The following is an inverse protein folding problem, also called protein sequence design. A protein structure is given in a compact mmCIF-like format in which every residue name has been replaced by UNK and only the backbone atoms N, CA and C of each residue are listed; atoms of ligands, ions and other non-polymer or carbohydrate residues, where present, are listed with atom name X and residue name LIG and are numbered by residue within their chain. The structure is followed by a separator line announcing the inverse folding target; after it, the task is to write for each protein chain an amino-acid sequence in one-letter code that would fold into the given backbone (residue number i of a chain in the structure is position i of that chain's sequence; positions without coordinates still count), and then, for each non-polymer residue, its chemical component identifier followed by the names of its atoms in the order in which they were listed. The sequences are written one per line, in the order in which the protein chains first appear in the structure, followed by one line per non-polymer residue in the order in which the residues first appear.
data_IF_387873298080
#
_entry.id   IF_387873298080
#
_cell.length_a   1.000
_cell.length_b   1.000
_cell.length_c   1.000
_cell.angle_alpha   90.00
_cell.angle_beta   90.00
_cell.angle_gamma   90.00
#
_symmetry.space_group_name_H-M   'P 1'
#
loop_
_entity.id
_entity.type
_entity.pdbx_description
1 polymer ?
#
# COMPACT_ATOMS: atom_id res chain seq x y z
N UNK A 1 11.71 -4.01 -9.52
CA UNK A 1 9.93 -4.45 -8.94
C UNK A 1 9.67 -5.42 -9.38
N UNK A 2 9.86 -6.96 -8.95
CA UNK A 2 9.11 -8.22 -8.48
C UNK A 2 10.10 -8.30 -7.24
N UNK A 3 9.30 -9.55 -6.27
CA UNK A 3 8.60 -10.17 -6.54
C UNK A 3 7.76 -10.66 -5.18
N UNK A 4 6.01 -11.00 -5.04
CA UNK A 4 5.84 -12.13 -4.69
C UNK A 4 4.42 -12.40 -4.90
N UNK A 5 3.33 -13.33 -5.52
CA UNK A 5 4.30 -14.16 -5.94
C UNK A 5 3.85 -14.23 -7.67
N UNK A 6 5.40 -14.07 -8.23
CA UNK A 6 5.45 -14.42 -9.54
C UNK A 6 6.22 -14.72 -10.46
N UNK A 7 6.55 -15.02 -11.44
CA UNK A 7 7.75 -15.74 -12.23
C UNK A 7 8.99 -14.96 -12.91
N UNK A 8 8.98 -13.71 -13.53
CA UNK A 8 9.60 -12.66 -13.86
C UNK A 8 11.01 -12.11 -12.81
N UNK A 9 11.94 -11.53 -12.94
CA UNK A 9 12.88 -11.28 -11.90
C UNK A 9 13.27 -9.71 -12.45
N UNK A 10 11.87 -8.68 -12.26
CA UNK A 10 11.80 -7.71 -12.63
C UNK A 10 12.75 -6.31 -12.14
N UNK A 11 13.68 -5.30 -12.72
CA UNK A 11 15.03 -4.55 -11.52
C UNK A 11 14.54 -2.94 -11.65
N UNK A 12 13.43 -2.82 -12.52
CA UNK A 12 12.90 -1.53 -11.98
C UNK A 12 12.60 -0.84 -10.70
N UNK A 13 13.33 0.08 -10.97
CA UNK A 13 13.61 1.13 -9.20
C UNK A 13 13.68 2.29 -9.69
N UNK A 14 12.97 2.98 -9.10
CA UNK A 14 12.92 4.68 -8.89
C UNK A 14 14.38 4.98 -8.28
N UNK A 15 15.46 5.13 -8.48
CA UNK A 15 16.77 5.89 -7.75
C UNK A 15 16.37 7.13 -7.33
N UNK A 16 16.68 7.27 -5.82
CA UNK A 16 16.66 8.82 -5.30
C UNK A 16 17.43 9.96 -6.01
N UNK A 17 17.66 10.95 -6.05
CA UNK A 17 18.16 11.87 -6.55
C UNK A 17 19.43 11.85 -5.70
N UNK A 18 20.44 12.53 -6.38
CA UNK A 18 22.41 12.25 -5.27
C UNK A 18 21.77 13.38 -4.28
N UNK A 19 21.35 14.88 -4.63
CA UNK A 19 20.83 15.38 -3.69
C UNK A 19 19.38 15.61 -3.55
N UNK A 20 19.12 15.84 -2.24
CA UNK A 20 18.10 15.79 -1.79
C UNK A 20 17.25 17.37 -1.54
N UNK A 21 18.68 18.53 -1.41
CA UNK A 21 17.89 19.89 -1.07
C UNK A 21 17.16 19.96 -2.66
N UNK A 22 16.25 21.23 -2.11
CA UNK A 22 15.57 21.64 -3.41
C UNK A 22 16.12 22.44 -4.14
N UNK A 23 16.41 22.11 -5.66
CA UNK A 23 17.19 23.13 -6.42
C UNK A 23 16.05 24.71 -6.67
N UNK A 24 17.27 25.70 -7.05
CA UNK A 24 16.88 26.99 -6.78
C UNK A 24 16.18 27.55 -8.05
N UNK A 25 16.27 26.90 -9.27
CA UNK A 25 14.74 27.71 -9.94
C UNK A 25 14.09 26.74 -10.15
N UNK A 26 13.62 25.90 -9.29
CA UNK A 26 12.06 25.74 -9.25
C UNK A 26 11.28 26.78 -8.20
N UNK A 27 10.65 27.48 -8.61
CA UNK A 27 9.43 28.64 -7.77
C UNK A 27 8.16 27.79 -7.66
N UNK A 28 8.06 26.42 -7.29
CA UNK A 28 6.66 26.12 -7.17
C UNK A 28 7.55 24.69 -5.93
N UNK A 29 6.68 25.02 -4.93
CA UNK A 29 6.92 24.21 -3.44
C UNK A 29 7.24 22.86 -4.46
N UNK A 30 8.43 22.32 -4.44
CA UNK A 30 8.37 20.44 -5.17
C UNK A 30 7.51 19.72 -4.80
N UNK A 31 6.93 18.70 -5.85
CA UNK A 31 6.56 17.72 -5.88
C UNK A 31 7.07 16.76 -5.35
N UNK A 32 8.56 16.77 -4.89
CA UNK A 32 9.10 16.11 -3.80
C UNK A 32 8.57 16.67 -1.91
N UNK A 33 8.01 16.24 -1.45
CA UNK A 33 7.31 16.30 -0.76
C UNK A 33 8.42 17.00 0.94
N UNK A 34 9.53 15.27 0.72
CA UNK A 34 10.49 15.35 1.03
C UNK A 34 11.66 16.25 1.45
N UNK A 35 12.05 16.77 -0.11
CA UNK A 35 12.59 17.56 0.09
C UNK A 35 12.58 18.82 0.34
N UNK A 36 11.08 19.19 0.47
CA UNK A 36 11.29 20.51 0.88
C UNK A 36 10.50 20.44 2.13
N UNK A 37 9.82 19.71 2.94
CA UNK A 37 9.59 19.95 3.97
C UNK A 37 9.99 19.11 5.18
N UNK A 38 11.45 18.10 4.50
CA UNK A 38 11.96 17.07 5.35
C UNK A 38 11.75 16.27 6.14
N UNK A 39 10.47 15.68 5.83
CA UNK A 39 9.33 15.16 6.42
C UNK A 39 9.08 13.98 4.98
N UNK A 40 8.47 13.31 5.57
CA UNK A 40 7.79 12.01 4.66
C UNK A 40 5.92 12.80 5.36
N UNK A 41 5.60 12.57 3.88
CA UNK A 41 3.87 12.79 3.63
C UNK A 41 3.20 11.96 4.81
N UNK A 42 3.06 11.05 5.02
CA UNK A 42 2.44 10.06 6.12
C UNK A 42 2.91 11.15 7.60
N UNK A 43 4.08 11.48 7.56
CA UNK A 43 4.93 12.02 9.08
C UNK A 43 3.73 13.38 9.26
N UNK A 44 3.77 14.33 7.88
CA UNK A 44 2.92 15.64 7.59
C UNK A 44 1.40 15.19 7.73
N UNK A 45 1.30 14.17 7.05
CA UNK A 45 -0.62 14.03 7.75
C UNK A 45 -1.22 13.70 9.02
N UNK A 46 -0.18 13.11 9.51
CA UNK A 46 0.13 12.80 11.26
C UNK A 46 -0.49 13.77 12.16
N UNK A 47 0.88 15.08 11.57
CA UNK A 47 0.96 16.14 12.80
C UNK A 47 -0.68 16.91 12.29
N UNK A 48 -1.08 16.96 11.12
CA UNK A 48 -2.54 17.66 10.79
C UNK A 48 -3.86 17.42 11.09
N UNK A 49 -4.12 15.70 11.34
CA UNK A 49 -4.58 14.87 11.83
C UNK A 49 -5.45 14.52 11.00
N UNK A 50 -4.66 14.49 9.86
CA UNK A 50 -5.76 14.08 8.55
C UNK A 50 -5.24 12.96 8.01
N UNK A 51 -4.45 12.02 8.92
CA UNK A 51 -3.86 11.02 8.67
C UNK A 51 -5.37 9.65 8.58
N UNK A 52 -5.16 8.89 7.61
CA UNK A 52 -6.49 7.96 7.32
C UNK A 52 -6.35 7.13 8.34
N UNK A 53 -7.32 6.32 9.19
CA UNK A 53 -7.36 5.52 10.37
C UNK A 53 -6.74 4.20 9.85
N UNK A 54 -6.99 3.59 8.42
CA UNK A 54 -6.46 2.85 7.64
C UNK A 54 -5.20 3.36 6.89
N UNK A 55 -4.68 1.65 7.34
CA UNK A 55 -3.03 2.10 6.42
C UNK A 55 -3.17 2.09 4.61
N UNK A 56 -3.06 3.26 3.80
CA UNK A 56 -3.03 3.02 2.77
C UNK A 56 -2.62 1.62 1.61
N UNK A 57 -1.45 1.22 2.00
CA UNK A 57 -1.24 -0.24 1.67
C UNK A 57 -1.89 -1.17 1.43
N UNK A 58 -2.81 -1.30 2.70
CA UNK A 58 -4.14 -2.55 3.12
C UNK A 58 -5.63 -2.37 2.53
N UNK A 59 -5.84 -0.42 2.85
CA UNK A 59 -6.86 -0.17 1.78
C UNK A 59 -7.21 -0.83 -0.02
N UNK A 60 -6.06 -0.38 -0.17
CA UNK A 60 -5.76 -0.83 -1.69
C UNK A 60 -5.79 -2.10 -2.52
N UNK A 61 -5.51 -3.05 -1.21
CA UNK A 61 -5.58 -4.76 -1.52
C UNK A 61 -6.87 -4.97 -1.01
N UNK A 62 -7.38 -4.49 -0.45
CA UNK A 62 -9.03 -4.83 0.18
C UNK A 62 -9.94 -4.26 -1.07
N UNK A 63 -9.69 -3.23 -1.33
CA UNK A 63 -10.69 -3.15 -2.35
C UNK A 63 -9.98 -3.70 -3.85
N UNK A 64 -8.93 -4.04 -4.24
CA UNK A 64 -8.73 -5.15 -5.31
C UNK A 64 -9.49 -6.69 -4.81
N UNK A 65 -9.01 -6.94 -3.50
CA UNK A 65 -9.98 -7.83 -3.41
C UNK A 65 -11.65 -8.40 -3.64
N UNK A 66 -11.81 -7.08 -3.07
CA UNK A 66 -13.40 -7.17 -2.98
C UNK A 66 -13.86 -6.72 -4.87
N UNK A 67 -13.19 -6.02 -5.49
CA UNK A 67 -13.44 -6.21 -7.12
C UNK A 67 -13.58 -7.59 -7.78
N UNK A 68 -12.29 -8.64 -6.80
CA UNK A 68 -12.22 -9.94 -7.48
C UNK A 68 -13.25 -10.74 -7.19
N UNK A 69 -13.83 -10.68 -6.02
CA UNK A 69 -15.00 -11.23 -5.19
C UNK A 69 -16.11 -10.90 -6.12
N UNK A 70 -16.29 -9.58 -6.19
CA UNK A 70 -17.68 -9.43 -7.57
C UNK A 70 -17.78 -9.97 -8.59
N UNK A 71 -16.36 -10.17 -9.10
CA UNK A 71 -16.31 -11.01 -10.60
C UNK A 71 -16.69 -11.78 -10.52
N UNK A 72 -16.15 -12.71 -9.04
CA UNK A 72 -16.49 -14.13 -9.42
C UNK A 72 -18.10 -14.27 -8.87
N UNK A 73 -18.49 -13.58 -8.67
CA UNK A 73 -20.42 -14.10 -8.25
C UNK A 73 -20.66 -14.31 -9.66
N UNK A 74 -20.16 -13.50 -10.49
CA UNK A 74 -20.89 -13.71 -11.85
C UNK A 74 -20.17 -15.05 -12.45
N UNK A 75 -18.90 -15.35 -12.39
CA UNK A 75 -17.94 -16.27 -13.21
C UNK A 75 -16.82 -17.42 -12.63
N UNK A 76 -18.17 -17.80 -11.69
CA UNK A 76 -17.87 -19.09 -10.45
C UNK A 76 -16.87 -19.94 -11.13
N UNK A 77 -17.21 -20.44 -12.20
CA UNK A 77 -15.87 -21.19 -13.00
C UNK A 77 -14.25 -20.82 -13.31
N UNK A 78 -13.80 -19.13 -13.29
CA UNK A 78 -12.79 -18.38 -13.33
C UNK A 78 -11.47 -19.27 -12.22
N UNK A 79 -11.26 -20.26 -12.20
CA UNK A 79 -10.25 -20.65 -11.78
C UNK A 79 -8.99 -19.67 -11.38
N UNK A 80 -8.63 -18.52 -12.36
CA UNK A 80 -7.22 -18.25 -12.66
C UNK A 80 -7.28 -17.08 -11.00
N UNK A 81 -8.95 -16.40 -11.60
CA UNK A 81 -9.23 -15.34 -10.67
C UNK A 81 -9.44 -15.68 -9.29
N UNK A 82 -10.01 -16.90 -8.73
CA UNK A 82 -9.90 -17.50 -7.51
C UNK A 82 -8.29 -17.82 -6.91
N UNK A 83 -7.27 -18.11 -7.91
CA UNK A 83 -6.21 -18.32 -7.80
C UNK A 83 -5.41 -16.88 -7.07
N UNK A 84 -5.67 -15.41 -7.96
CA UNK A 84 -5.39 -14.10 -7.40
C UNK A 84 -5.78 -14.27 -6.68
N UNK A 85 -6.99 -14.29 -6.16
CA UNK A 85 -7.46 -13.42 -4.75
C UNK A 85 -6.74 -14.46 -3.63
N UNK A 86 -6.87 -15.37 -3.70
CA UNK A 86 -5.99 -16.33 -2.61
C UNK A 86 -4.25 -15.74 -2.39
N UNK A 87 -3.82 -15.20 -3.70
CA UNK A 87 -2.63 -14.30 -3.78
C UNK A 87 -2.77 -12.98 -2.79
N UNK A 88 -4.02 -12.32 -3.01
CA UNK A 88 -4.27 -11.22 -2.82
C UNK A 88 -4.51 -11.07 -1.01
N UNK A 89 -5.07 -12.42 -0.93
CA UNK A 89 -5.83 -12.30 1.10
C UNK A 89 -4.30 -12.66 1.68
N UNK A 90 -3.71 -13.46 1.26
CA UNK A 90 -2.16 -14.44 1.51
C UNK A 90 -1.31 -12.81 1.81
N UNK A 91 -0.85 -12.25 1.22
CA UNK A 91 -0.35 -10.21 1.02
C UNK A 91 -1.14 -9.38 2.04
N UNK A 92 -2.52 -9.49 2.55
CA UNK A 92 -3.72 -8.71 3.22
C UNK A 92 -3.50 -9.51 4.59
N UNK A 93 -2.85 -10.56 4.61
CA UNK A 93 -2.89 -11.27 5.76
C UNK A 93 -1.44 -11.25 6.74
N UNK A 94 -0.39 -11.04 5.37
CA UNK A 94 1.00 -10.88 6.05
C UNK A 94 1.12 -8.84 6.83
N UNK A 95 0.36 -8.27 6.03
CA UNK A 95 0.75 -7.34 6.10
C UNK A 95 -0.12 -6.77 7.25
N UNK A 96 -1.36 -7.43 8.00
CA UNK A 96 -1.67 -6.97 8.72
C UNK A 96 -0.95 -7.52 10.07
N UNK A 97 -0.35 -9.20 10.10
CA UNK A 97 0.24 -9.11 11.00
C UNK A 97 1.65 -8.35 11.27
N UNK A 98 1.79 -7.87 10.12
CA UNK A 98 2.71 -6.49 10.54
C UNK A 98 2.49 -5.83 11.61
N UNK A 99 1.43 -5.16 11.12
CA UNK A 99 0.91 -3.86 11.36
C UNK A 99 0.11 -4.02 13.44
N UNK A 100 -0.30 -5.16 13.11
CA UNK A 100 -0.61 -5.60 14.40
C UNK A 100 0.68 -5.68 15.59
N UNK A 101 1.94 -6.41 15.19
CA UNK A 101 3.06 -6.29 16.14
C UNK A 101 3.89 -4.95 16.20
N UNK A 102 4.13 -4.18 15.05
CA UNK A 102 4.48 -2.95 15.19
C UNK A 102 3.46 -1.86 15.92
N UNK A 103 2.60 -2.22 16.36
CA UNK A 103 1.75 -1.14 17.30
C UNK A 103 1.08 -0.01 16.85
N UNK A 104 1.15 -0.12 15.37
CA UNK A 104 0.54 0.64 15.00
C UNK A 104 -1.01 1.24 14.24
N UNK A 105 -2.05 -0.25 14.87
CA UNK A 105 -3.16 -0.05 14.56
C UNK A 105 -3.85 -1.14 15.87
N UNK A 106 -5.15 -0.72 16.79
CA UNK A 106 -5.69 -1.60 17.82
C UNK A 106 -6.41 -2.53 16.94
N UNK A 107 -6.23 -3.88 17.42
CA UNK A 107 -6.36 -5.31 17.07
C UNK A 107 -7.42 -5.60 16.90
N UNK A 108 -8.41 -5.10 17.20
CA UNK A 108 -9.62 -5.61 17.42
C UNK A 108 -10.17 -5.17 15.64
N UNK A 109 -10.43 -3.51 15.24
CA UNK A 109 -10.86 -3.73 13.82
C UNK A 109 -10.51 -4.18 13.15
N UNK A 110 -8.90 -4.38 12.97
CA UNK A 110 -8.62 -5.37 12.07
C UNK A 110 -8.94 -6.79 11.52
N UNK A 111 -9.24 -7.41 12.70
CA UNK A 111 -9.84 -8.46 12.41
C UNK A 111 -11.39 -9.24 11.86
N UNK A 112 -11.97 -7.96 11.80
CA UNK A 112 -13.09 -7.94 11.67
C UNK A 112 -13.30 -7.94 9.78
N UNK A 113 -12.47 -7.00 9.31
CA UNK A 113 -12.15 -6.59 7.99
C UNK A 113 -11.57 -8.29 6.90
N UNK A 114 -10.96 -9.24 7.60
CA UNK A 114 -10.59 -10.07 7.26
C UNK A 114 -11.43 -11.50 6.85
N UNK A 115 -12.51 -11.36 7.40
CA UNK A 115 -13.34 -12.42 7.80
C UNK A 115 -14.74 -12.43 7.05
#
# INVERSE_FOLDING_TARGET
MGRLPSKGKGISSSSLPYKRTTPSWLKISSQDVKSVTGSKILCILKAHGLAPEILEDLYHLIKKAVSIRKHLERNRKDKDSKFRLILVESRIHSLARYYKKTKKYESTAASTLVV
#
